data_IF_176942910215
#
_entry.id   IF_176942910215
#
_cell.length_a   1.000
_cell.length_b   1.000
_cell.length_c   1.000
_cell.angle_alpha   90.00
_cell.angle_beta   90.00
_cell.angle_gamma   90.00
#
_symmetry.space_group_name_H-M   'P 1'
#
loop_
_entity.id
_entity.type
_entity.pdbx_description
1 polymer ?
#
# COMPACT_ATOMS: atom_id res chain seq x y z
N UNK A 1 -7.25 11.62 20.37
CA UNK A 1 -7.68 11.95 19.06
C UNK A 1 -7.93 10.65 17.86
N UNK A 2 -8.76 10.81 17.04
CA UNK A 2 -9.06 10.10 16.38
C UNK A 2 -8.44 9.36 15.08
N UNK A 3 -7.67 8.76 14.74
CA UNK A 3 -6.66 8.03 13.86
C UNK A 3 -7.42 8.85 12.40
N UNK A 4 -9.06 8.66 11.93
CA UNK A 4 -9.89 8.88 11.38
C UNK A 4 -10.08 10.77 11.00
N UNK A 5 -9.64 11.35 9.82
CA UNK A 5 -10.07 12.51 9.88
C UNK A 5 -10.46 13.49 9.01
N UNK A 6 -11.65 13.99 8.45
CA UNK A 6 -12.38 14.66 7.91
C UNK A 6 -10.85 15.58 6.56
N UNK A 7 -10.73 15.51 5.77
CA UNK A 7 -10.02 17.14 4.91
C UNK A 7 -10.90 17.84 4.20
N UNK A 8 -11.41 19.05 4.07
CA UNK A 8 -12.68 19.84 3.64
C UNK A 8 -13.96 18.95 3.70
N UNK A 9 -14.41 18.98 2.45
CA UNK A 9 -16.11 18.08 2.71
C UNK A 9 -15.49 16.23 2.02
N UNK A 10 -14.21 15.56 2.43
CA UNK A 10 -13.79 14.26 2.10
C UNK A 10 -13.52 13.80 3.39
N UNK A 11 -14.42 12.66 3.96
CA UNK A 11 -14.45 11.90 5.26
C UNK A 11 -13.37 10.58 4.68
N UNK A 12 -12.78 9.64 4.74
CA UNK A 12 -11.86 8.41 4.72
C UNK A 12 -13.43 7.77 4.35
N UNK A 13 -13.47 6.42 3.62
CA UNK A 13 -14.61 5.78 3.55
C UNK A 13 -13.41 4.20 3.64
N UNK A 14 -14.39 3.23 4.49
CA UNK A 14 -14.00 2.42 4.88
C UNK A 14 -15.23 0.72 4.39
N UNK A 15 -14.27 -0.25 3.99
CA UNK A 15 -14.85 -1.00 3.72
C UNK A 15 -15.66 -2.24 5.04
N UNK A 16 -15.94 -3.35 5.12
CA UNK A 16 -15.91 -4.45 6.01
C UNK A 16 -14.70 -4.74 6.56
N UNK A 17 -15.02 -5.13 7.55
CA UNK A 17 -13.96 -5.41 8.87
C UNK A 17 -12.78 -4.64 8.67
N UNK A 18 -12.22 -3.73 8.81
CA UNK A 18 -11.27 -3.18 7.97
C UNK A 18 -10.52 -2.66 9.75
N UNK A 19 -9.37 -3.40 9.63
CA UNK A 19 -8.58 -2.99 11.21
C UNK A 19 -7.53 -1.54 11.00
N UNK A 20 -7.65 -0.34 11.81
CA UNK A 20 -6.72 0.75 11.32
C UNK A 20 -6.71 0.68 13.59
N UNK A 21 -5.31 0.59 13.37
CA UNK A 21 -4.75 0.68 14.75
C UNK A 21 -4.64 2.38 15.15
N UNK A 22 -5.15 2.41 16.59
CA UNK A 22 -5.36 3.86 17.48
C UNK A 22 -4.13 5.01 16.70
N UNK A 23 -2.99 4.34 16.84
CA UNK A 23 -1.65 5.05 16.05
C UNK A 23 -1.78 5.45 15.11
N UNK A 24 -2.53 5.09 14.41
CA UNK A 24 -2.42 5.77 13.16
C UNK A 24 -2.76 6.68 12.35
N UNK A 25 -2.80 7.72 11.38
CA UNK A 25 -3.15 8.55 11.43
C UNK A 25 -3.92 8.71 9.68
N UNK A 26 -4.87 8.89 8.92
CA UNK A 26 -5.89 8.50 8.04
C UNK A 26 -6.81 9.81 7.95
N UNK A 27 -6.46 10.20 6.30
CA UNK A 27 -6.78 12.13 6.83
C UNK A 27 -7.20 12.36 4.92
N UNK A 28 -8.65 12.70 4.73
CA UNK A 28 -9.46 13.21 3.66
C UNK A 28 -9.69 12.00 3.00
N UNK A 29 -9.46 12.26 1.32
CA UNK A 29 -9.55 11.44 0.37
C UNK A 29 -9.67 10.32 0.12
N UNK A 30 -9.21 8.71 1.35
CA UNK A 30 -9.14 7.91 1.09
C UNK A 30 -9.72 6.82 1.46
N UNK A 31 -9.69 5.55 0.68
CA UNK A 31 -10.79 4.54 0.73
C UNK A 31 -9.78 3.71 0.82
N UNK A 32 -10.64 2.65 1.64
CA UNK A 32 -9.77 1.36 1.95
C UNK A 32 -11.21 0.27 1.59
N UNK A 33 -10.77 -0.38 0.76
CA UNK A 33 -11.60 -1.99 0.99
C UNK A 33 -11.79 -2.99 2.22
N UNK A 34 -12.40 -4.15 2.10
CA UNK A 34 -12.95 -5.00 2.99
C UNK A 34 -11.28 -5.47 3.07
N UNK A 35 -11.43 -5.82 4.37
CA UNK A 35 -10.70 -6.84 5.08
C UNK A 35 -8.89 -5.55 5.16
N UNK A 36 -8.99 -4.84 4.82
CA UNK A 36 -7.69 -3.73 5.11
C UNK A 36 -7.33 -3.79 6.25
N UNK A 37 -6.25 -4.01 6.10
CA UNK A 37 -5.24 -3.85 8.01
C UNK A 37 -4.22 -2.55 7.47
N UNK A 38 -4.27 -1.44 8.71
CA UNK A 38 -3.68 -0.71 8.75
C UNK A 38 -2.55 -0.65 10.23
N UNK A 39 -1.37 -0.62 10.26
CA UNK A 39 -0.54 -1.02 11.25
C UNK A 39 -0.39 0.50 11.88
N UNK A 40 0.64 0.30 13.10
CA UNK A 40 0.91 1.11 14.19
C UNK A 40 1.62 2.39 13.67
N UNK A 41 1.33 3.48 13.54
CA UNK A 41 2.34 4.42 13.42
C UNK A 41 2.37 4.77 11.54
N UNK A 42 1.16 4.30 11.04
CA UNK A 42 1.13 4.61 9.54
C UNK A 42 0.42 5.80 8.98
N UNK A 43 0.75 6.65 8.26
CA UNK A 43 0.72 7.41 7.83
C UNK A 43 -0.49 7.73 6.21
N UNK A 44 -1.55 7.86 6.21
CA UNK A 44 -2.24 7.70 4.78
C UNK A 44 -2.88 9.39 4.74
N UNK A 45 -2.56 9.94 3.49
CA UNK A 45 -2.66 11.45 3.25
C UNK A 45 -3.75 11.41 1.83
N UNK A 46 -4.84 11.62 1.47
CA UNK A 46 -5.24 11.97 0.75
C UNK A 46 -6.27 13.09 0.92
N UNK A 47 -5.49 14.68 0.70
CA UNK A 47 -5.65 15.54 0.44
C UNK A 47 -5.78 16.35 -0.62
N UNK A 48 -5.09 16.30 -1.75
CA UNK A 48 -4.59 17.05 -2.63
C UNK A 48 -4.96 16.05 -4.09
N UNK A 49 -5.20 15.03 -3.84
CA UNK A 49 -5.45 13.86 -4.67
C UNK A 49 -5.54 12.33 -3.70
N UNK A 50 -6.38 10.97 -4.27
CA UNK A 50 -6.80 10.23 -3.68
C UNK A 50 -6.18 8.89 -3.42
N UNK A 51 -6.44 8.55 -2.47
CA UNK A 51 -5.52 7.29 -2.22
C UNK A 51 -6.70 6.28 -2.64
N UNK A 52 -6.74 5.21 -2.99
CA UNK A 52 -7.23 4.31 -2.72
C UNK A 52 -6.45 2.83 -1.98
N UNK A 53 -6.79 2.00 -1.32
CA UNK A 53 -6.61 0.90 -1.21
C UNK A 53 -6.97 -0.55 -1.19
N UNK A 54 -6.82 -1.57 -2.43
CA UNK A 54 -8.19 -2.56 -2.56
C UNK A 54 -8.21 -3.46 -1.13
N UNK A 55 -8.97 -4.48 -1.38
CA UNK A 55 -9.54 -5.64 -0.12
C UNK A 55 -8.50 -6.43 -0.06
N UNK A 56 -8.59 -7.19 1.05
CA UNK A 56 -7.44 -7.88 1.95
C UNK A 56 -6.18 -7.25 2.05
N UNK A 57 -5.73 -6.14 1.59
CA UNK A 57 -4.43 -5.35 1.33
C UNK A 57 -4.27 -5.10 2.89
N UNK A 58 -2.59 -4.92 3.44
CA UNK A 58 -2.41 -4.27 4.50
C UNK A 58 -0.94 -3.49 4.29
N UNK A 59 -1.13 -2.90 5.17
CA UNK A 59 -0.12 -1.06 5.53
C UNK A 59 0.45 -1.45 6.53
N UNK A 60 1.49 -1.70 6.70
CA UNK A 60 1.93 -2.19 8.14
C UNK A 60 2.90 -0.75 8.37
N UNK A 61 3.58 -1.00 9.94
CA UNK A 61 3.61 -0.27 11.04
C UNK A 61 5.12 1.02 10.40
N UNK A 62 4.79 2.28 10.70
CA UNK A 62 5.41 3.45 10.09
C UNK A 62 5.37 3.79 8.52
N UNK A 63 4.62 3.25 8.07
CA UNK A 63 4.42 3.64 6.31
C UNK A 63 3.87 4.44 6.08
N UNK A 64 4.49 5.55 5.03
CA UNK A 64 3.66 6.65 4.77
C UNK A 64 3.21 6.91 3.06
N UNK A 65 2.06 6.94 3.35
CA UNK A 65 1.32 7.39 1.35
C UNK A 65 0.79 8.36 1.59
N UNK A 66 1.24 9.06 0.21
CA UNK A 66 0.84 10.57 0.05
C UNK A 66 0.70 10.31 -1.60
N UNK A 67 0.10 11.54 -2.48
CA UNK A 67 -0.62 11.46 -3.64
C UNK A 67 0.08 13.03 -3.98
N UNK A 68 0.28 13.43 -5.54
CA UNK A 68 0.53 14.62 -5.61
C UNK A 68 -0.68 15.28 -6.44
N UNK A 69 -0.56 16.38 -6.61
CA UNK A 69 -1.64 17.46 -6.73
C UNK A 69 -1.14 17.61 -8.30
N UNK A 70 -2.64 18.69 -8.77
CA UNK A 70 -2.33 19.10 -10.48
C UNK A 70 -1.60 20.57 -10.19
N UNK A 71 -0.27 20.29 -11.15
CA UNK A 71 0.28 21.25 -11.19
C UNK A 71 0.55 22.09 -12.89
N UNK A 72 1.57 22.70 -12.92
CA UNK A 72 1.74 23.04 -14.60
C UNK A 72 2.83 21.76 -14.76
N UNK A 73 3.56 21.91 -13.98
CA UNK A 73 4.70 20.22 -14.72
C UNK A 73 3.71 19.02 -14.33
N UNK A 74 3.10 19.11 -13.63
CA UNK A 74 1.56 17.64 -13.96
C UNK A 74 0.38 17.69 -13.88
N UNK A 75 -0.05 18.06 -14.89
CA UNK A 75 -1.55 18.35 -15.13
C UNK A 75 -2.52 17.90 -14.61
N UNK A 76 -2.44 16.35 -14.08
CA UNK A 76 -3.89 15.50 -13.53
C UNK A 76 -3.22 15.29 -11.72
N UNK A 77 -1.83 15.84 -11.82
CA UNK A 77 -1.44 14.91 -10.38
C UNK A 77 -1.60 13.70 -10.95
N UNK A 78 -1.08 12.57 -9.54
CA UNK A 78 -1.39 11.52 -9.53
C UNK A 78 -1.63 11.01 -7.96
N UNK A 79 -2.92 10.20 -8.20
CA UNK A 79 -3.45 9.40 -7.21
C UNK A 79 -2.50 8.40 -6.56
N UNK A 80 -2.58 7.83 -5.58
CA UNK A 80 -1.64 6.48 -4.91
C UNK A 80 -3.14 5.66 -5.12
N UNK A 81 -2.75 4.45 -5.76
CA UNK A 81 -3.83 3.33 -6.02
C UNK A 81 -3.16 1.58 -5.54
N UNK A 82 -3.77 1.23 -4.94
CA UNK A 82 -2.70 -0.33 -4.20
C UNK A 82 -4.30 -1.12 -4.67
N UNK A 83 -3.62 -1.90 -5.05
CA UNK A 83 -4.62 -3.54 -5.52
C UNK A 83 -4.98 -4.07 -4.76
N UNK A 84 -5.54 -5.09 -4.50
CA UNK A 84 -6.44 -6.33 -3.28
C UNK A 84 -4.79 -7.13 -3.02
N UNK A 85 -5.29 -7.87 -1.67
CA UNK A 85 -4.37 -8.92 -1.80
C UNK A 85 -2.79 -8.27 -1.31
N UNK A 86 -2.36 -7.18 -1.63
CA UNK A 86 -1.17 -6.56 -1.98
C UNK A 86 -0.33 -6.11 -0.39
N UNK A 87 0.86 -6.88 -0.10
CA UNK A 87 1.41 -6.55 1.31
C UNK A 87 2.56 -5.37 1.03
N UNK A 88 2.35 -3.86 2.25
CA UNK A 88 3.36 -3.09 2.17
C UNK A 88 3.88 -3.08 3.43
N UNK A 89 5.54 -3.46 3.87
CA UNK A 89 6.25 -3.68 4.39
C UNK A 89 6.33 -2.68 5.22
N UNK A 90 7.10 -2.26 6.36
CA UNK A 90 7.37 -1.22 8.00
C UNK A 90 7.68 -0.31 7.29
N UNK A 91 7.66 0.74 7.86
CA UNK A 91 8.63 2.11 7.01
C UNK A 91 7.91 2.50 5.58
N UNK A 92 7.74 1.71 4.63
CA UNK A 92 7.47 2.13 3.28
C UNK A 92 6.36 3.40 3.08
N UNK A 93 7.60 3.96 2.06
CA UNK A 93 7.35 5.25 1.34
C UNK A 93 6.49 5.10 0.02
N UNK A 94 5.16 5.22 -0.22
CA UNK A 94 4.41 5.18 -1.60
C UNK A 94 3.88 6.77 -1.67
N UNK A 95 4.49 7.23 -2.63
CA UNK A 95 3.81 8.19 -3.38
C UNK A 95 3.21 8.73 -4.40
N UNK A 96 2.37 8.97 -4.71
CA UNK A 96 1.64 9.47 -5.77
C UNK A 96 1.95 7.98 -7.37
N UNK A 97 1.54 6.97 -6.86
CA UNK A 97 2.02 5.67 -7.00
C UNK A 97 0.58 4.09 -7.43
N UNK A 98 1.11 3.09 -8.54
CA UNK A 98 -0.02 2.64 -8.71
C UNK A 98 1.01 0.78 -8.20
N UNK A 99 0.07 0.44 -7.41
CA UNK A 99 0.33 -0.71 -7.14
C UNK A 99 -0.72 -2.07 -7.40
N UNK A 100 -0.42 -2.92 -8.35
CA UNK A 100 -1.64 -3.93 -8.72
C UNK A 100 -1.31 -5.34 -7.80
N UNK A 101 -2.83 -5.35 -8.26
CA UNK A 101 -2.64 -6.98 -7.28
C UNK A 101 -1.51 -7.77 -6.78
N UNK A 102 -1.18 -8.49 -5.44
CA UNK A 102 -0.50 -9.51 -5.28
C UNK A 102 1.02 -9.03 -4.95
N UNK A 103 0.71 -7.99 -5.36
CA UNK A 103 2.35 -6.84 -5.16
C UNK A 103 3.13 -7.42 -3.81
N UNK A 104 4.00 -7.17 -3.58
CA UNK A 104 5.15 -6.87 -2.38
C UNK A 104 6.35 -6.17 -2.12
N UNK A 105 5.85 -5.20 -1.32
CA UNK A 105 6.50 -3.80 -1.32
C UNK A 105 7.54 -3.85 -0.27
N UNK A 106 8.91 -4.26 -0.34
CA UNK A 106 9.87 -4.37 1.04
C UNK A 106 9.66 -3.32 2.03
N UNK A 107 10.26 -3.85 3.29
CA UNK A 107 10.55 -2.92 4.11
C UNK A 107 11.23 -1.83 3.87
N UNK A 108 10.85 -0.80 3.82
CA UNK A 108 11.88 0.83 4.28
C UNK A 108 12.36 0.89 2.71
N UNK A 109 11.25 0.20 1.49
CA UNK A 109 11.14 0.71 0.25
C UNK A 109 10.70 2.01 -0.16
N UNK A 110 10.57 2.51 -0.75
CA UNK A 110 10.18 3.79 -1.73
C UNK A 110 9.47 3.83 -3.11
N UNK A 111 8.59 3.90 -3.50
CA UNK A 111 7.93 4.01 -4.69
C UNK A 111 7.33 5.73 -4.66
N UNK A 112 8.05 6.01 -5.71
CA UNK A 112 7.99 7.64 -6.48
C UNK A 112 6.70 7.82 -7.98
N UNK A 113 6.27 9.12 -7.80
CA UNK A 113 5.10 9.37 -8.79
C UNK A 113 5.23 8.80 -9.63
N UNK A 114 4.13 8.07 -10.24
CA UNK A 114 3.81 7.65 -11.45
C UNK A 114 4.57 6.47 -11.80
N UNK A 115 5.04 5.92 -10.88
CA UNK A 115 5.88 4.40 -11.06
C UNK A 115 4.18 3.50 -10.96
N UNK A 116 4.93 2.24 -11.54
CA UNK A 116 3.97 1.37 -11.69
C UNK A 116 4.38 0.00 -11.26
N UNK A 117 3.92 -0.77 -10.15
CA UNK A 117 3.99 -2.23 -10.15
C UNK A 117 3.00 -3.10 -10.77
N UNK A 118 3.34 -3.54 -11.62
CA UNK A 118 2.73 -4.69 -12.00
C UNK A 118 2.14 -6.04 -11.16
N UNK A 119 1.01 -6.61 -11.21
CA UNK A 119 0.59 -7.66 -10.45
C UNK A 119 1.87 -8.79 -10.48
N UNK A 120 1.66 -9.27 -9.13
CA UNK A 120 3.24 -9.67 -8.53
C UNK A 120 4.50 -9.49 -8.59
N UNK A 121 4.28 -7.72 -8.67
CA UNK A 121 5.72 -7.12 -8.45
C UNK A 121 6.53 -7.41 -6.73
N UNK A 122 7.57 -7.43 -7.17
CA UNK A 122 7.81 -7.73 -5.37
C UNK A 122 9.16 -6.67 -5.73
N UNK A 123 8.97 -5.33 -4.81
CA UNK A 123 10.01 -4.28 -4.60
C UNK A 123 10.91 -4.80 -3.43
N UNK A 124 12.12 -5.54 -2.98
CA UNK A 124 13.13 -5.66 -2.70
C UNK A 124 12.84 -4.48 -0.96
N UNK A 125 13.49 -4.72 0.14
CA UNK A 125 13.40 -3.76 0.87
C UNK A 125 14.51 -3.30 0.88
N UNK A 126 14.64 -1.38 1.02
CA UNK A 126 15.46 0.03 1.13
C UNK A 126 15.22 0.04 -0.40
N UNK A 127 14.48 -0.66 -1.29
CA UNK A 127 14.81 0.00 -3.32
C UNK A 127 13.93 1.24 -3.48
N UNK A 128 14.32 1.72 -4.17
CA UNK A 128 13.71 3.05 -4.44
C UNK A 128 13.44 2.87 -5.73
N UNK A 129 12.10 2.90 -6.16
CA UNK A 129 11.72 3.15 -7.26
C UNK A 129 11.67 4.37 -8.05
N UNK A 130 12.30 5.05 -8.81
CA UNK A 130 12.06 6.02 -9.03
C UNK A 130 11.09 6.51 -10.08
N UNK A 131 10.37 7.52 -10.17
CA UNK A 131 9.45 8.13 -10.81
C UNK A 131 8.99 7.82 -12.41
N UNK A 132 8.00 7.45 -12.29
CA UNK A 132 7.90 7.03 -14.06
C UNK A 132 7.98 5.28 -14.13
N UNK A 133 8.57 4.74 -13.10
CA UNK A 133 9.32 3.31 -13.35
C UNK A 133 8.20 2.08 -13.47
N UNK A 134 8.29 1.51 -14.19
CA UNK A 134 7.55 0.14 -14.06
C UNK A 134 8.08 -0.91 -13.58
N UNK A 135 7.72 -1.92 -12.96
CA UNK A 135 8.46 -3.21 -12.46
C UNK A 135 6.80 -4.19 -12.68
N UNK A 136 7.50 -4.96 -14.03
CA UNK A 136 7.15 -5.71 -14.94
C UNK A 136 6.40 -7.29 -13.98
N UNK A 137 5.33 -7.95 -14.44
CA UNK A 137 5.06 -8.76 -13.75
C UNK A 137 5.61 -9.87 -13.07
N UNK A 138 5.48 -10.13 -12.00
CA UNK A 138 6.19 -11.19 -11.27
C UNK A 138 7.83 -10.63 -11.19
N UNK A 139 8.22 -9.60 -11.41
CA UNK A 139 9.62 -9.20 -10.95
C UNK A 139 10.06 -8.70 -9.89
N UNK A 140 11.15 -9.32 -9.61
CA UNK A 140 11.98 -8.82 -8.31
C UNK A 140 12.93 -7.67 -8.74
N UNK A 141 12.42 -6.42 -8.10
CA UNK A 141 13.31 -5.34 -7.99
C UNK A 141 14.67 -4.75 -6.85
N UNK A 142 15.19 -4.63 -6.87
CA UNK A 142 16.41 -4.57 -6.04
C UNK A 142 17.51 -3.13 -6.07
N UNK A 143 17.56 -2.71 -4.79
CA UNK A 143 18.60 -1.58 -4.84
C UNK A 143 18.23 -0.07 -4.78
N UNK A 144 18.79 0.78 -4.89
CA UNK A 144 19.08 2.59 -4.88
C UNK A 144 20.01 3.10 -6.06
N UNK A 145 19.34 3.24 -7.54
CA UNK A 145 18.09 3.33 -7.59
C UNK A 145 17.60 1.94 -8.25
N UNK A 146 16.23 1.16 -7.54
CA UNK A 146 15.70 -0.04 -8.26
C UNK A 146 15.86 -0.41 -9.61
N UNK A 147 16.56 -1.61 -9.73
CA UNK A 147 16.39 -2.52 -11.07
C UNK A 147 16.49 -3.91 -11.28
N UNK A 148 16.02 -3.98 -12.21
CA UNK A 148 15.51 -5.67 -12.18
C UNK A 148 16.60 -6.59 -11.78
N UNK A 149 15.91 -7.44 -10.85
CA UNK A 149 17.04 -8.64 -10.28
C UNK A 149 16.89 -9.82 -11.12
N UNK A 150 15.56 -10.25 -11.28
CA UNK A 150 15.09 -11.59 -11.84
C UNK A 150 13.77 -11.50 -11.62
N UNK A 151 13.02 -12.64 -12.35
CA UNK A 151 11.76 -13.00 -12.35
C UNK A 151 11.62 -13.50 -10.91
N UNK A 152 10.07 -13.99 -10.91
CA UNK A 152 9.77 -14.56 -9.46
C UNK A 152 9.51 -16.15 -10.09
N UNK A 153 9.80 -16.70 -8.70
CA UNK A 153 9.59 -18.21 -8.68
C UNK A 153 8.28 -18.79 -8.43
N UNK A 154 7.48 -19.36 -8.82
CA UNK A 154 5.91 -20.02 -7.89
C UNK A 154 6.16 -20.07 -6.94
N UNK A 155 7.13 -20.47 -6.03
CA UNK A 155 7.14 -20.83 -5.36
C UNK A 155 6.84 -19.00 -4.20
N UNK A 156 7.79 -18.42 -5.12
CA UNK A 156 7.80 -16.82 -4.25
C UNK A 156 6.52 -16.10 -4.53
N UNK A 157 5.85 -16.24 -6.17
CA UNK A 157 4.05 -16.20 -6.34
C UNK A 157 3.25 -16.62 -5.09
N UNK A 158 3.24 -17.85 -4.65
CA UNK A 158 2.40 -18.15 -3.62
C UNK A 158 3.03 -17.60 -2.23
N UNK A 159 3.93 -17.46 -1.77
CA UNK A 159 4.37 -16.44 -0.37
C UNK A 159 3.56 -15.15 -0.46
N UNK A 160 3.37 -14.59 -1.59
CA UNK A 160 3.11 -13.51 -2.19
C UNK A 160 1.13 -13.77 -1.63
N UNK A 161 0.61 -14.94 -2.06
CA UNK A 161 -0.71 -15.11 -1.49
C UNK A 161 -0.92 -14.84 0.09
N UNK A 162 0.40 -16.00 0.55
CA UNK A 162 0.60 -16.65 2.04
C UNK A 162 0.22 -15.02 3.00
N UNK A 163 1.19 -14.00 2.54
CA UNK A 163 1.62 -13.18 3.42
C UNK A 163 0.16 -12.04 3.61
N UNK A 164 -0.17 -11.81 2.15
CA UNK A 164 -1.78 -11.09 2.34
C UNK A 164 -2.75 -12.27 3.47
N UNK A 165 -2.82 -13.01 3.07
CA UNK A 165 -3.95 -13.78 4.09
C UNK A 165 -3.66 -14.02 5.19
N UNK A 166 -2.08 -13.62 5.48
CA UNK A 166 -1.57 -14.09 7.35
C UNK A 166 -1.91 -12.93 7.75
N UNK A 167 -1.81 -11.36 6.85
CA UNK A 167 -2.14 -10.23 7.73
C UNK A 167 -3.70 -10.15 7.71
N UNK A 168 -4.66 -11.03 6.96
CA UNK A 168 -5.93 -10.87 7.01
C UNK A 168 -6.52 -11.57 8.64
N UNK A 169 -6.21 -12.56 8.97
CA UNK A 169 -6.02 -13.52 10.05
C UNK A 169 -5.46 -12.89 11.32
N UNK A 170 -3.95 -12.28 11.19
CA UNK A 170 -3.61 -11.54 12.22
C UNK A 170 -4.69 -10.46 12.31
N UNK A 171 -5.06 -9.71 11.75
CA UNK A 171 -6.10 -8.81 12.09
C UNK A 171 -7.40 -8.62 12.69
N UNK A 172 -7.77 -10.03 12.37
CA UNK A 172 -9.12 -10.92 12.74
C UNK A 172 -8.72 -10.89 14.36
N UNK A 173 -7.69 -11.31 14.76
CA UNK A 173 -6.97 -11.39 15.99
C UNK A 173 -7.16 -10.34 17.00
N UNK A 174 -6.63 -9.07 16.05
CA UNK A 174 -6.83 -7.68 16.97
C UNK A 174 -8.40 -7.20 16.57
N UNK A 175 -9.61 -7.63 15.82
CA UNK A 175 -10.36 -7.52 16.11
C UNK A 175 -11.00 -8.11 16.60
N UNK A 176 -10.86 -8.85 17.74
CA UNK A 176 -11.33 -9.63 18.16
C UNK A 176 -12.21 -10.76 17.53
N UNK A 177 -12.73 -11.51 16.40
CA UNK A 177 -13.08 -12.22 15.88
C UNK A 177 -12.43 -13.35 15.61
N UNK A 178 -13.58 -14.24 15.91
CA UNK A 178 -12.35 -15.88 16.22
C UNK A 178 -12.63 -16.10 14.65
N UNK A 179 -11.58 -17.07 14.22
CA UNK A 179 -11.34 -17.50 13.26
C UNK A 179 -11.90 -18.40 13.40
N UNK A 180 -13.20 -19.17 12.77
CA UNK A 180 -14.26 -20.31 12.67
C UNK A 180 -12.91 -21.65 12.50
N UNK A 181 -12.83 -22.05 13.42
CA UNK A 181 -12.23 -23.64 12.42
C UNK A 181 -12.87 -24.34 11.93
#
# INVERSE_FOLDING_TARGET
VTPIRPFLDHTPQLGARVYIDPACTIIGQVRLGDDVSVWPGTVIRGDVNHVQIGARSNVQDGTIIHVSHHSPFNKAGYPTLIGEDVTVGHGTILHACTIEDLCLIGMGACVLDGATIKRYGFVGAGAVVGPGKVVGEAELWLGNPARLARTLSDREIESLHYSAQHYVRLKDQYLGVSSGS
#
